data_IF_242075958197
#
_entry.id   IF_242075958197
#
_cell.length_a   1.000
_cell.length_b   1.000
_cell.length_c   1.000
_cell.angle_alpha   90.00
_cell.angle_beta   90.00
_cell.angle_gamma   90.00
#
_symmetry.space_group_name_H-M   'P 1'
#
loop_
_entity.id
_entity.type
_entity.pdbx_description
1 polymer ?
#
# COMPACT_ATOMS: atom_id res chain seq x y z
N UNK A 1 -12.98 5.38 -13.37
CA UNK A 1 -12.12 4.12 -13.29
C UNK A 1 -11.02 3.89 -13.81
N UNK A 2 -10.79 4.14 -15.03
CA UNK A 2 -9.97 4.01 -15.71
C UNK A 2 -8.72 4.96 -15.90
N UNK A 3 -8.97 6.26 -15.57
CA UNK A 3 -7.69 7.02 -15.33
C UNK A 3 -6.99 6.96 -13.83
N UNK A 4 -7.93 7.03 -12.92
CA UNK A 4 -7.38 6.96 -11.77
C UNK A 4 -6.48 5.71 -11.40
N UNK A 5 -6.86 4.59 -11.83
CA UNK A 5 -6.49 3.63 -12.08
C UNK A 5 -4.69 3.34 -13.12
N UNK A 6 -4.56 4.37 -14.13
CA UNK A 6 -3.44 4.59 -14.85
C UNK A 6 -2.63 5.57 -14.21
N UNK A 7 -3.24 6.78 -13.23
CA UNK A 7 -2.50 7.73 -12.14
C UNK A 7 -1.39 6.72 -11.27
N UNK A 8 -2.44 5.40 -10.54
CA UNK A 8 -2.03 4.83 -9.77
C UNK A 8 -0.92 3.96 -10.23
N UNK A 9 -0.79 3.29 -11.21
CA UNK A 9 0.29 2.49 -11.94
C UNK A 9 1.15 3.42 -12.72
N UNK A 10 1.22 4.35 -13.26
CA UNK A 10 2.40 5.59 -13.03
C UNK A 10 3.03 5.88 -12.13
N UNK A 11 2.12 6.04 -10.94
CA UNK A 11 2.65 6.75 -9.55
C UNK A 11 3.70 5.51 -9.40
N UNK A 12 3.18 4.22 -9.16
CA UNK A 12 3.89 3.09 -8.74
C UNK A 12 5.22 2.74 -9.36
N UNK A 13 5.09 2.76 -10.72
CA UNK A 13 6.29 3.16 -11.52
C UNK A 13 7.70 3.92 -11.15
N UNK A 14 7.14 5.10 -11.22
CA UNK A 14 8.10 5.69 -10.51
C UNK A 14 8.81 5.63 -9.30
N UNK A 15 7.71 5.15 -8.19
CA UNK A 15 8.14 5.04 -6.80
C UNK A 15 9.26 3.79 -6.72
N UNK A 16 9.03 2.37 -7.72
CA UNK A 16 8.86 1.62 -7.54
C UNK A 16 10.36 1.69 -8.41
N UNK A 17 10.79 2.62 -9.13
CA UNK A 17 11.68 2.67 -10.25
C UNK A 17 12.63 3.06 -9.62
N UNK A 18 12.27 4.83 -8.73
CA UNK A 18 13.22 5.57 -7.59
C UNK A 18 13.74 4.58 -7.07
N UNK A 19 12.71 3.52 -5.95
CA UNK A 19 13.69 2.69 -5.05
C UNK A 19 14.51 1.47 -5.80
N UNK A 20 14.25 0.84 -6.66
CA UNK A 20 14.80 0.22 -7.21
C UNK A 20 16.43 1.01 -7.65
N UNK A 21 16.50 1.78 -8.18
CA UNK A 21 18.06 2.87 -8.39
C UNK A 21 18.30 3.22 -7.35
N UNK A 22 17.87 3.57 -6.14
CA UNK A 22 18.20 4.09 -5.09
C UNK A 22 18.38 3.32 -3.99
N UNK A 23 17.54 2.48 -3.75
CA UNK A 23 17.53 2.29 -2.26
C UNK A 23 17.10 0.33 -2.52
N UNK A 24 17.49 -0.30 -3.35
CA UNK A 24 17.26 -1.81 -3.50
C UNK A 24 17.46 -2.19 -2.40
N UNK A 25 18.69 -2.25 -1.62
CA UNK A 25 18.71 -2.77 -0.29
C UNK A 25 17.33 -2.56 0.56
N UNK A 26 16.96 -1.73 0.88
CA UNK A 26 15.77 -1.14 1.70
C UNK A 26 14.42 -1.92 1.27
N UNK A 27 13.86 -1.96 0.14
CA UNK A 27 13.16 -2.43 -0.80
C UNK A 27 13.24 -4.38 -0.28
N UNK A 28 14.38 -4.45 -0.65
CA UNK A 28 14.68 -6.11 -0.36
C UNK A 28 14.32 -6.37 1.18
N UNK A 29 14.90 -5.17 1.82
CA UNK A 29 14.73 -5.79 3.66
C UNK A 29 13.18 -5.74 4.06
N UNK A 30 12.64 -4.77 3.58
CA UNK A 30 10.91 -4.71 3.64
C UNK A 30 10.26 -5.66 3.27
N UNK A 31 10.51 -6.28 2.06
CA UNK A 31 9.59 -7.32 1.18
C UNK A 31 10.02 -8.85 1.95
N UNK A 32 11.27 -8.75 2.49
CA UNK A 32 11.76 -10.29 3.04
C UNK A 32 10.93 -11.09 4.50
N UNK A 33 10.23 -10.45 4.57
CA UNK A 33 9.56 -10.98 5.86
C UNK A 33 8.01 -11.57 5.14
N UNK A 34 7.92 -11.17 3.82
CA UNK A 34 6.40 -11.76 3.50
C UNK A 34 6.99 -12.95 2.21
N UNK A 35 8.69 -12.99 2.24
CA UNK A 35 8.65 -14.51 1.04
C UNK A 35 8.91 -15.56 1.68
N UNK A 36 8.90 -15.93 2.89
CA UNK A 36 9.02 -17.64 3.78
C UNK A 36 7.35 -17.46 3.87
N UNK A 37 6.16 -16.67 3.82
CA UNK A 37 4.59 -16.97 3.77
C UNK A 37 4.26 -16.88 2.53
N UNK A 38 4.57 -16.71 1.44
CA UNK A 38 4.18 -16.71 -0.08
C UNK A 38 4.94 -17.79 -1.20
N UNK A 39 6.34 -18.24 -0.41
CA UNK A 39 6.61 -19.54 -0.91
C UNK A 39 6.59 -20.50 0.14
N UNK A 40 6.08 -20.75 1.25
CA UNK A 40 5.17 -21.87 1.99
C UNK A 40 4.15 -22.76 1.27
N UNK A 41 4.09 -23.78 1.97
CA UNK A 41 2.49 -24.69 1.99
C UNK A 41 1.40 -23.96 1.88
N UNK A 42 1.26 -22.92 2.53
CA UNK A 42 0.15 -22.03 2.93
C UNK A 42 -0.15 -20.72 2.34
N UNK A 43 0.62 -21.18 0.64
CA UNK A 43 1.37 -19.60 -0.06
C UNK A 43 -0.77 -19.19 -0.12
N UNK A 44 -1.69 -19.82 -0.84
CA UNK A 44 -3.00 -19.40 -1.02
C UNK A 44 -3.70 -18.68 0.00
N UNK A 45 -3.50 -19.20 1.38
CA UNK A 45 -4.28 -18.14 2.55
C UNK A 45 -3.30 -16.90 2.74
N UNK A 46 -1.91 -17.00 2.36
CA UNK A 46 -1.40 -15.89 2.62
C UNK A 46 -1.37 -14.65 1.34
N UNK A 47 -1.75 -15.50 -0.18
CA UNK A 47 -2.07 -14.08 -1.31
C UNK A 47 -3.19 -13.91 -1.06
N UNK A 48 -4.32 -14.56 -0.44
CA UNK A 48 -5.50 -13.78 -0.22
C UNK A 48 -5.68 -12.93 1.11
N UNK A 49 -4.82 -13.25 2.12
CA UNK A 49 -4.97 -12.05 3.58
C UNK A 49 -4.11 -10.89 2.56
N UNK A 50 -3.33 -11.11 2.07
CA UNK A 50 -2.18 -10.32 1.74
C UNK A 50 -2.48 -9.35 0.73
N UNK A 51 -3.25 -9.98 -0.37
CA UNK A 51 -3.71 -9.46 -1.79
C UNK A 51 -4.55 -8.89 -1.55
N UNK A 52 -6.10 -9.18 -0.73
CA UNK A 52 -7.03 -8.52 -0.69
C UNK A 52 -7.80 -8.41 0.65
N UNK A 53 -7.61 -9.41 1.65
CA UNK A 53 -7.77 -8.85 3.01
C UNK A 53 -7.34 -7.93 3.88
N UNK A 54 -5.97 -7.71 3.99
CA UNK A 54 -5.66 -6.32 4.26
C UNK A 54 -6.05 -5.00 3.40
N UNK A 55 -5.92 -4.87 2.38
CA UNK A 55 -6.68 -4.10 1.37
C UNK A 55 -8.03 -3.86 2.03
N UNK A 56 -8.97 -4.36 1.53
CA UNK A 56 -9.66 -4.60 1.86
C UNK A 56 -10.30 -4.03 3.55
N UNK A 57 -9.48 -4.44 4.58
CA UNK A 57 -9.65 -4.24 5.90
C UNK A 57 -9.26 -2.84 6.24
N UNK A 58 -8.09 -2.53 5.88
CA UNK A 58 -7.53 -1.22 5.96
C UNK A 58 -8.26 0.07 5.29
N UNK A 59 -8.43 -0.38 3.93
CA UNK A 59 -9.50 0.81 3.20
C UNK A 59 -10.92 0.87 3.88
N UNK A 60 -11.46 -0.37 4.31
CA UNK A 60 -12.87 0.05 5.12
C UNK A 60 -12.49 1.16 6.55
N UNK A 61 -11.49 0.40 7.13
CA UNK A 61 -11.05 1.75 8.49
C UNK A 61 -10.62 2.98 8.04
N UNK A 62 -9.13 2.41 7.78
CA UNK A 62 -9.05 3.77 7.81
C UNK A 62 -9.19 5.21 6.84
N UNK A 63 -10.22 4.36 5.55
CA UNK A 63 -10.55 5.71 4.51
C UNK A 63 -11.78 5.80 4.59
N UNK A 64 -12.74 4.41 4.86
CA UNK A 64 -14.60 4.37 5.00
C UNK A 64 -14.71 4.77 6.58
N UNK A 65 -14.08 4.52 7.99
CA UNK A 65 -14.73 5.36 8.73
C UNK A 65 -13.86 5.91 9.04
N UNK A 66 -12.82 6.10 9.87
CA UNK A 66 -12.01 7.31 10.42
C UNK A 66 -11.43 8.50 9.71
N UNK A 67 -11.08 8.46 8.39
CA UNK A 67 -11.12 9.69 7.21
C UNK A 67 -12.90 10.12 7.36
N UNK A 68 -13.55 9.63 6.70
CA UNK A 68 -15.15 9.85 6.91
C UNK A 68 -15.68 10.71 8.51
N UNK A 69 -15.39 10.25 9.42
CA UNK A 69 -15.43 10.34 10.64
C UNK A 69 -14.65 12.03 10.90
N UNK A 70 -13.43 11.68 10.90
CA UNK A 70 -12.26 12.97 11.03
C UNK A 70 -12.36 14.03 9.88
N UNK A 71 -13.01 13.95 8.79
CA UNK A 71 -13.67 15.02 7.43
C UNK A 71 -14.54 16.31 8.13
N UNK A 72 -15.51 15.32 9.30
CA UNK A 72 -16.70 15.81 10.02
C UNK A 72 -15.93 17.03 10.51
N UNK A 73 -14.97 17.14 11.53
CA UNK A 73 -14.81 17.79 11.83
C UNK A 73 -13.74 19.13 11.64
N UNK A 74 -12.91 19.88 12.17
CA UNK A 74 -12.55 21.39 11.76
C UNK A 74 -11.19 20.85 11.03
N UNK A 75 -10.79 19.71 10.94
CA UNK A 75 -9.53 18.96 10.13
C UNK A 75 -10.15 19.29 8.48
N UNK A 76 -11.30 19.14 8.35
CA UNK A 76 -11.99 19.15 7.04
C UNK A 76 -11.36 17.37 6.46
N UNK A 77 -11.54 17.29 4.80
CA UNK A 77 -10.64 16.26 4.42
C UNK A 77 -9.12 16.28 4.67
N UNK A 78 -8.66 17.45 4.11
CA UNK A 78 -7.31 17.16 4.25
C UNK A 78 -6.54 16.97 5.37
N UNK A 79 -6.64 17.56 6.18
CA UNK A 79 -6.57 17.26 7.84
C UNK A 79 -7.18 16.23 8.13
N UNK A 80 -8.03 15.24 7.58
CA UNK A 80 -8.49 14.43 8.09
C UNK A 80 -7.42 12.53 7.40
N UNK A 81 -7.27 13.54 6.27
CA UNK A 81 -6.29 12.21 5.67
C UNK A 81 -4.98 12.06 6.04
N UNK A 82 -4.35 13.38 6.21
CA UNK A 82 -2.75 13.43 6.54
C UNK A 82 -2.60 12.48 8.16
N UNK A 83 -3.95 12.59 8.73
CA UNK A 83 -4.00 12.18 10.61
C UNK A 83 -4.27 10.50 10.35
N UNK A 84 -4.94 10.05 9.28
CA UNK A 84 -5.48 8.74 8.99
C UNK A 84 -4.27 8.05 8.21
N UNK A 85 -3.90 8.62 6.95
CA UNK A 85 -2.41 7.89 6.72
C UNK A 85 -1.25 8.12 7.53
N UNK A 86 -1.09 9.26 8.30
CA UNK A 86 0.00 8.86 9.58
C UNK A 86 -0.31 7.57 10.11
N UNK A 87 -1.63 7.26 10.52
CA UNK A 87 -1.84 6.16 11.56
C UNK A 87 -1.89 4.68 11.12
N UNK A 88 -1.97 5.15 9.35
CA UNK A 88 -2.00 3.78 8.78
C UNK A 88 -0.53 3.67 8.80
N UNK A 89 0.36 4.31 7.95
CA UNK A 89 1.68 4.45 8.22
C UNK A 89 2.77 3.90 9.55
N UNK A 90 2.08 3.94 10.77
CA UNK A 90 2.48 3.38 11.98
C UNK A 90 2.05 1.96 12.22
N UNK A 91 1.11 1.31 11.54
CA UNK A 91 1.30 0.09 11.51
C UNK A 91 2.35 -0.79 10.44
N UNK A 92 3.47 0.19 9.57
CA UNK A 92 4.61 -0.32 8.86
C UNK A 92 5.67 0.03 9.87
N UNK A 93 6.09 0.27 10.96
CA UNK A 93 6.88 0.19 11.75
C UNK A 93 8.19 -0.64 11.60
N UNK A 94 8.10 -1.40 11.40
CA UNK A 94 9.57 -2.38 11.28
C UNK A 94 9.82 -2.52 9.63
N UNK A 95 9.62 -1.24 8.55
CA UNK A 95 10.06 -0.91 6.86
C UNK A 95 11.25 0.08 7.56
N UNK A 96 11.80 0.14 6.61
CA UNK A 96 12.88 0.83 6.44
C UNK A 96 12.39 2.56 6.40
N UNK A 97 13.48 3.76 6.76
CA UNK A 97 12.84 4.90 6.45
C UNK A 97 12.12 5.26 4.78
N UNK A 98 12.66 4.80 4.09
CA UNK A 98 12.39 4.49 2.38
C UNK A 98 10.91 3.78 2.26
N UNK A 99 11.16 2.48 2.79
CA UNK A 99 9.28 2.10 3.01
C UNK A 99 8.37 2.66 3.47
N UNK A 100 8.86 3.23 4.94
CA UNK A 100 7.69 3.96 5.55
C UNK A 100 6.94 5.24 5.05
N UNK A 101 8.47 6.08 4.05
CA UNK A 101 7.87 7.03 3.12
C UNK A 101 7.37 6.93 1.75
N UNK A 102 7.47 5.32 0.92
CA UNK A 102 6.41 4.74 0.21
C UNK A 102 5.26 4.76 0.92
N UNK A 103 4.70 3.93 1.89
CA UNK A 103 3.31 3.44 2.32
C UNK A 103 3.05 5.40 2.58
N UNK A 104 3.69 6.06 3.44
CA UNK A 104 3.14 7.16 3.83
C UNK A 104 2.17 8.15 1.69
N UNK A 105 3.28 7.99 0.87
CA UNK A 105 3.04 8.82 -0.40
C UNK A 105 1.57 7.91 -0.88
N UNK A 106 1.84 6.46 -0.84
CA UNK A 106 0.74 5.54 -1.21
C UNK A 106 -0.31 6.03 -0.59
N UNK A 107 -0.46 5.83 0.41
CA UNK A 107 -1.55 6.25 1.84
C UNK A 107 -2.19 7.66 1.50
N UNK A 108 -1.34 8.70 1.29
CA UNK A 108 -2.17 10.48 0.82
C UNK A 108 -2.70 10.16 -0.86
N UNK A 109 -2.43 8.99 -1.76
CA UNK A 109 -2.40 8.73 -3.03
C UNK A 109 -3.74 8.01 -2.82
N UNK A 110 -3.74 6.74 -1.73
CA UNK A 110 -5.17 6.57 -1.85
C UNK A 110 -6.37 7.53 -1.20
N UNK A 111 -6.03 8.21 -0.18
CA UNK A 111 -6.93 9.28 -0.01
C UNK A 111 -7.68 10.41 -1.02
N UNK A 112 -6.47 11.07 -1.99
CA UNK A 112 -6.81 11.28 -3.09
C UNK A 112 -7.59 11.00 -4.07
N UNK A 113 -7.48 9.36 -4.21
CA UNK A 113 -8.62 8.56 -5.04
C UNK A 113 -9.91 8.71 -4.34
N UNK A 114 -9.81 8.32 -2.91
CA UNK A 114 -11.22 8.40 -2.62
C UNK A 114 -11.93 9.91 -2.82
N UNK A 115 -11.10 10.78 -2.59
CA UNK A 115 -11.69 12.53 -2.64
C UNK A 115 -11.98 12.36 -4.16
N UNK A 116 -11.08 12.69 -5.18
CA UNK A 116 -11.53 12.28 -6.31
C UNK A 116 -12.51 11.36 -7.13
N UNK A 117 -12.73 10.35 -6.50
CA UNK A 117 -13.73 9.32 -7.50
C UNK A 117 -15.41 9.52 -6.36
N UNK A 118 -15.43 10.05 -5.35
CA UNK A 118 -15.82 9.91 -4.41
C UNK A 118 -16.49 8.53 -3.69
N UNK A 119 -15.24 7.45 -4.68
CA UNK A 119 -15.74 6.02 -4.39
C UNK A 119 -14.65 5.38 -3.81
N UNK A 120 -15.02 4.32 -2.15
CA UNK A 120 -14.21 3.94 -1.94
C UNK A 120 -13.96 2.17 -2.44
N UNK A 121 -14.31 2.18 -3.58
CA UNK A 121 -14.02 1.03 -4.26
C UNK A 121 -13.03 1.12 -4.74
N UNK A 122 -12.32 2.22 -5.78
CA UNK A 122 -11.06 2.73 -6.58
C UNK A 122 -10.26 2.34 -5.27
N UNK A 123 -9.80 3.57 -4.60
CA UNK A 123 -7.90 3.07 -3.25
C UNK A 123 -8.44 1.20 -2.89
N UNK A 124 -9.88 0.73 -2.91
CA UNK A 124 -9.73 -0.93 -2.47
C UNK A 124 -9.10 -1.77 -3.81
N UNK A 125 -9.82 -1.58 -4.71
CA UNK A 125 -9.20 -1.86 -5.95
C UNK A 125 -7.71 -1.77 -6.91
N UNK A 126 -7.48 -0.51 -6.15
CA UNK A 126 -5.94 -0.29 -6.88
C UNK A 126 -4.84 -0.92 -5.35
N UNK A 127 -5.23 -0.76 -4.37
CA UNK A 127 -4.59 -1.52 -2.70
C UNK A 127 -4.59 -2.74 -3.41
N UNK A 128 -5.76 -3.87 -3.51
CA UNK A 128 -5.27 -5.29 -3.88
C UNK A 128 -4.60 -5.44 -4.77
N UNK A 129 -4.70 -4.44 -6.05
CA UNK A 129 -4.02 -4.59 -7.52
C UNK A 129 -2.41 -4.76 -6.72
N UNK A 130 -1.80 -3.45 -6.12
CA UNK A 130 -0.75 -3.33 -5.90
C UNK A 130 -0.05 -4.62 -5.00
N UNK A 131 -0.54 -4.85 -3.84
CA UNK A 131 -0.94 -5.82 -3.17
C UNK A 131 -0.24 -7.52 -3.58
N UNK A 132 -1.30 -8.01 -4.78
CA UNK A 132 -1.26 -8.81 -5.48
C UNK A 132 -0.41 -8.99 -6.21
N UNK A 133 -0.13 -7.95 -6.73
CA UNK A 133 1.43 -7.80 -7.79
C UNK A 133 2.31 -8.08 -6.58
N UNK A 134 2.60 -7.23 -5.81
CA UNK A 134 4.31 -7.82 -5.18
C UNK A 134 4.01 -9.49 -4.53
N UNK A 135 2.73 -9.75 -3.70
CA UNK A 135 2.87 -11.09 -3.81
C UNK A 135 3.07 -12.14 -5.02
N UNK A 136 2.58 -11.92 -5.96
CA UNK A 136 2.75 -12.44 -7.37
C UNK A 136 4.51 -12.72 -7.96
N UNK A 137 5.13 -11.39 -7.12
CA UNK A 137 6.26 -10.99 -7.77
C UNK A 137 7.48 -11.45 -6.64
N UNK A 138 7.43 -11.50 -5.82
CA UNK A 138 8.10 -12.12 -4.29
C UNK A 138 7.62 -13.81 -4.65
N UNK A 139 6.73 -14.54 -4.88
CA UNK A 139 6.85 -16.10 -5.24
C UNK A 139 7.20 -16.44 -6.57
N UNK A 140 7.36 -15.37 -7.92
CA UNK A 140 7.75 -15.61 -9.19
C UNK A 140 9.28 -15.20 -9.48
N UNK A 141 9.50 -14.10 -8.66
CA UNK A 141 11.10 -13.66 -8.28
C UNK A 141 11.81 -14.20 -7.34
N UNK A 142 13.23 -14.13 -6.81
CA UNK A 142 14.28 -14.60 -6.55
C UNK A 142 14.46 -13.25 -5.96
N UNK A 143 13.98 -13.13 -4.63
CA UNK A 143 14.94 -11.77 -4.09
C UNK A 143 16.88 -12.04 -3.89
N UNK A 144 17.63 -11.11 -3.98
CA UNK A 144 18.92 -11.33 -4.24
C UNK A 144 19.45 -11.61 -2.43
N UNK A 145 19.83 -12.52 -2.33
CA UNK A 145 20.84 -13.17 -1.01
C UNK A 145 21.29 -11.96 -0.55
N UNK A 146 21.43 -11.17 0.59
CA UNK A 146 21.76 -10.16 1.60
C UNK A 146 23.59 -10.91 1.07
N UNK A 147 24.10 -10.41 0.22
CA UNK A 147 26.03 -10.35 0.10
C UNK A 147 26.44 -9.51 1.23
#
# INVERSE_FOLDING_TARGET
>A
MGGAIVAFIALQMVVSGVQYATSRSDLYADLRPFVELVRGPDWMLAAAVIGLGAPLSEELLFRGFLLSALARTRLGFWGAALVTTALWTSLHVGYTVIGILEVSIIGLFFSWLLWRTGSLRVPIFCHALYNSLIVLSLRLVDLPTAG
#
